data_IF_772038205651
#
_entry.id   IF_772038205651
#
_cell.length_a   1.000
_cell.length_b   1.000
_cell.length_c   1.000
_cell.angle_alpha   90.00
_cell.angle_beta   90.00
_cell.angle_gamma   90.00
#
_symmetry.space_group_name_H-M   'P 1'
#
loop_
_entity.id
_entity.type
_entity.pdbx_description
1 polymer ?
#
# COMPACT_ATOMS: atom_id res chain seq x y z
N UNK A 1 20.68 0.86 9.96
CA UNK A 1 20.12 0.21 9.89
C UNK A 1 18.85 0.35 8.57
N UNK A 2 18.97 -0.08 7.06
CA UNK A 2 18.24 0.43 6.25
C UNK A 2 16.86 0.14 6.89
N UNK A 3 15.73 0.66 6.19
CA UNK A 3 15.01 0.72 7.23
C UNK A 3 14.13 -0.60 6.75
N UNK A 4 13.37 -1.61 8.12
CA UNK A 4 12.91 -2.52 8.04
C UNK A 4 11.60 -2.63 7.34
N UNK A 5 10.99 -3.64 7.21
CA UNK A 5 9.55 -3.81 6.99
C UNK A 5 8.03 -2.97 7.53
N UNK A 6 9.17 -2.17 8.70
CA UNK A 6 7.96 -1.63 9.32
C UNK A 6 8.54 -0.19 9.74
N UNK A 7 7.62 0.49 9.85
CA UNK A 7 8.57 1.95 10.19
C UNK A 7 8.18 2.89 11.67
N UNK A 8 9.20 3.15 12.12
CA UNK A 8 8.57 3.89 13.63
C UNK A 8 8.40 5.82 13.77
N UNK A 9 8.37 5.90 12.14
CA UNK A 9 7.53 7.47 11.74
C UNK A 9 6.14 7.32 12.09
N UNK A 10 5.64 6.71 12.39
CA UNK A 10 3.91 6.53 12.33
C UNK A 10 3.57 7.42 13.82
N UNK A 11 2.84 8.14 13.12
CA UNK A 11 2.63 9.82 13.98
C UNK A 11 1.48 9.31 15.27
N UNK A 12 1.57 9.67 16.65
CA UNK A 12 0.64 9.35 17.50
C UNK A 12 -0.79 8.72 17.34
N UNK A 13 -1.61 9.65 16.83
CA UNK A 13 -3.03 9.03 16.59
C UNK A 13 -2.94 7.71 15.31
N UNK A 14 -2.35 7.93 14.24
CA UNK A 14 -1.68 6.30 13.69
C UNK A 14 -1.29 4.77 14.49
N UNK A 15 -0.96 5.21 15.91
CA UNK A 15 -1.13 4.19 16.23
C UNK A 15 -1.91 3.78 17.32
N UNK A 16 -3.13 4.23 17.76
CA UNK A 16 -4.11 4.36 18.25
C UNK A 16 -5.56 3.12 17.92
N UNK A 17 -5.75 2.43 18.36
CA UNK A 17 -7.29 1.74 17.75
C UNK A 17 -7.71 2.51 19.51
N UNK A 18 -9.33 1.64 18.81
CA UNK A 18 -10.33 1.91 20.02
C UNK A 18 -10.13 0.71 21.31
N UNK A 19 -9.57 -0.38 21.51
CA UNK A 19 -9.05 -1.33 22.68
C UNK A 19 -8.24 -1.08 23.15
N UNK A 20 -8.53 -1.12 24.29
CA UNK A 20 -7.46 -0.49 25.49
C UNK A 20 -6.13 -1.67 25.40
N UNK A 21 -5.12 -0.98 25.41
CA UNK A 21 -3.57 -1.95 25.33
C UNK A 21 -3.18 -2.71 23.47
N UNK A 22 -4.65 -2.58 22.84
CA UNK A 22 -3.96 -2.75 21.24
C UNK A 22 -4.00 -1.96 20.64
N UNK A 23 -2.64 -1.60 20.10
CA UNK A 23 -2.13 -0.82 18.85
C UNK A 23 -1.73 -1.33 18.08
N UNK A 24 -2.11 -0.58 16.70
CA UNK A 24 -1.34 -0.61 15.35
C UNK A 24 -0.26 -0.80 14.98
N UNK A 25 0.57 -1.75 14.32
CA UNK A 25 1.68 -2.10 13.93
C UNK A 25 1.47 -2.40 12.22
N UNK A 26 2.44 -1.16 11.72
CA UNK A 26 2.44 -1.56 10.57
C UNK A 26 3.49 -2.06 9.73
N UNK A 27 2.88 -2.89 8.79
CA UNK A 27 3.93 -3.43 8.03
C UNK A 27 3.62 -3.18 6.52
N UNK A 28 4.80 -2.37 6.16
CA UNK A 28 4.51 -2.34 4.41
C UNK A 28 5.87 -2.12 4.07
N UNK A 29 5.90 -1.67 2.45
CA UNK A 29 7.08 -1.72 1.84
C UNK A 29 7.96 -0.18 1.83
N UNK A 30 8.45 0.10 2.96
CA UNK A 30 9.10 0.81 3.60
C UNK A 30 9.84 1.43 2.71
N UNK A 31 10.58 0.51 2.50
CA UNK A 31 12.15 0.99 1.49
C UNK A 31 11.68 1.51 -0.01
N UNK A 32 10.93 0.88 -0.39
CA UNK A 32 9.83 1.36 -1.62
C UNK A 32 9.87 2.40 -1.96
N UNK A 33 8.52 2.53 -0.60
CA UNK A 33 7.85 3.65 -0.77
C UNK A 33 8.85 5.03 -0.50
N UNK A 34 9.98 4.72 0.56
CA UNK A 34 10.27 6.41 0.78
C UNK A 34 11.25 6.45 -0.35
N UNK A 35 12.05 5.34 -0.65
CA UNK A 35 12.86 5.71 -1.94
C UNK A 35 12.08 6.33 -3.04
N UNK A 36 10.66 5.97 -3.23
CA UNK A 36 9.70 6.67 -4.34
C UNK A 36 9.49 7.89 -4.28
N UNK A 37 9.54 8.52 -2.76
CA UNK A 37 9.20 9.47 -2.57
C UNK A 37 9.98 10.43 -2.53
N UNK A 38 11.76 9.87 -2.48
CA UNK A 38 12.69 10.82 -2.44
C UNK A 38 13.14 11.16 -3.80
N UNK A 39 12.83 10.17 -4.41
CA UNK A 39 13.23 10.22 -6.06
C UNK A 39 12.51 11.10 -6.93
N UNK A 40 11.48 10.87 -6.23
CA UNK A 40 10.07 11.90 -6.93
C UNK A 40 10.36 13.56 -6.34
N UNK A 41 10.69 13.63 -5.39
CA UNK A 41 11.41 15.21 -4.58
C UNK A 41 12.34 15.50 -5.75
N UNK A 42 13.08 14.83 -5.72
CA UNK A 42 14.52 15.35 -6.65
C UNK A 42 13.92 15.86 -7.82
N UNK A 43 13.05 15.06 -8.97
CA UNK A 43 12.60 15.82 -9.92
C UNK A 43 11.63 16.88 -9.68
N UNK A 44 11.48 16.94 -8.99
CA UNK A 44 10.60 18.20 -8.72
C UNK A 44 11.79 19.53 -8.47
N UNK A 45 12.86 19.30 -8.27
CA UNK A 45 13.95 20.10 -7.40
C UNK A 45 13.95 20.44 -6.42
N UNK A 46 13.47 19.71 -5.21
CA UNK A 46 12.55 19.77 -3.79
C UNK A 46 13.75 18.81 -3.16
N UNK A 47 13.98 19.51 -2.06
CA UNK A 47 13.99 17.93 -0.74
C UNK A 47 12.80 17.26 -0.36
N UNK A 48 12.95 15.65 -0.17
CA UNK A 48 11.93 14.98 0.16
C UNK A 48 11.30 15.62 1.76
N UNK A 49 12.21 16.26 2.25
CA UNK A 49 11.70 17.01 3.44
C UNK A 49 10.91 17.99 3.42
N UNK A 50 10.75 18.47 2.05
CA UNK A 50 9.63 19.62 1.68
C UNK A 50 8.58 19.45 1.28
N UNK A 51 8.56 18.52 0.76
CA UNK A 51 7.50 17.33 0.18
C UNK A 51 6.19 16.82 1.18
N UNK A 52 4.90 17.03 0.73
CA UNK A 52 3.71 15.78 1.40
C UNK A 52 3.53 15.11 -0.27
N UNK A 53 3.56 13.32 0.29
CA UNK A 53 3.32 12.95 -0.87
C UNK A 53 2.50 11.92 -0.46
N UNK A 54 1.44 10.98 -1.23
CA UNK A 54 0.86 9.99 -1.13
C UNK A 54 1.46 9.00 -1.86
N UNK A 55 1.97 7.62 -1.08
CA UNK A 55 3.11 6.86 -1.97
C UNK A 55 2.35 5.54 -1.89
N UNK A 56 1.95 5.09 -3.24
CA UNK A 56 1.58 3.51 -3.35
C UNK A 56 2.73 2.48 -4.12
N UNK A 57 2.65 1.49 -2.96
CA UNK A 57 3.43 0.19 -3.81
C UNK A 57 2.35 -1.01 -3.99
N UNK A 58 1.68 -0.84 -5.42
CA UNK A 58 1.12 -2.07 -5.64
C UNK A 58 1.58 -2.89 -6.21
N UNK A 59 1.46 -4.42 -5.68
CA UNK A 59 2.21 -5.58 -6.27
C UNK A 59 1.58 -6.67 -5.80
N UNK A 60 2.20 -8.05 -5.02
CA UNK A 60 1.39 -9.13 -4.54
C UNK A 60 0.88 -8.20 -3.16
N UNK A 61 0.90 -7.78 -2.36
CA UNK A 61 0.51 -6.85 -1.39
C UNK A 61 0.28 -5.31 -1.88
N UNK A 62 -0.28 -4.72 -1.23
CA UNK A 62 -0.47 -3.17 -1.59
C UNK A 62 -0.32 -2.71 -0.32
N UNK A 63 0.48 -1.76 -0.14
CA UNK A 63 1.29 -0.47 0.68
C UNK A 63 0.43 1.08 0.45
N UNK A 64 -0.18 1.53 1.17
CA UNK A 64 -0.40 3.19 0.56
C UNK A 64 -0.11 3.66 2.14
N UNK A 65 0.63 4.86 1.58
CA UNK A 65 1.42 5.62 3.06
C UNK A 65 1.40 6.93 2.54
N UNK A 66 0.85 7.75 3.86
CA UNK A 66 1.63 9.43 3.95
C UNK A 66 2.45 9.65 4.06
N UNK A 67 3.18 10.44 3.44
CA UNK A 67 4.38 11.30 3.94
C UNK A 67 4.75 12.58 3.92
N UNK A 68 4.74 13.08 5.10
CA UNK A 68 4.81 14.52 5.69
C UNK A 68 6.89 14.84 5.28
N UNK A 69 6.64 15.95 5.39
CA UNK A 69 8.26 16.43 5.64
C UNK A 69 9.24 15.97 6.24
N UNK A 70 9.61 14.66 4.92
CA UNK A 70 10.46 13.73 4.99
C UNK A 70 10.27 12.16 5.89
N UNK A 71 8.89 12.05 6.22
CA UNK A 71 8.61 11.41 7.28
C UNK A 71 7.25 10.59 6.71
N UNK A 72 7.30 9.06 6.81
CA UNK A 72 6.19 8.00 6.69
C UNK A 72 5.32 8.21 8.18
N UNK A 73 4.24 9.12 8.02
CA UNK A 73 3.63 9.45 9.43
C UNK A 73 2.67 8.47 9.42
N UNK A 74 1.88 7.57 8.57
CA UNK A 74 0.71 6.42 8.23
C UNK A 74 1.06 6.02 7.32
N UNK A 75 0.26 4.68 7.10
CA UNK A 75 -0.14 3.55 6.55
C UNK A 75 -0.65 2.40 6.58
N UNK A 76 -1.41 1.58 5.75
CA UNK A 76 -1.68 0.24 6.17
C UNK A 76 -0.95 -0.80 6.37
N UNK A 77 -1.06 -1.66 7.30
CA UNK A 77 -0.62 -2.64 7.76
C UNK A 77 -1.00 -3.76 6.58
N UNK A 78 -0.13 -4.01 5.60
CA UNK A 78 -0.39 -5.12 4.67
C UNK A 78 -0.49 -6.71 5.06
N UNK A 79 -0.10 -7.23 6.75
CA UNK A 79 -0.37 -7.86 7.05
C UNK A 79 -1.34 -8.28 8.62
N UNK A 80 -1.74 -7.39 8.72
CA UNK A 80 -2.77 -7.13 9.69
C UNK A 80 -3.88 -7.06 9.23
N UNK A 81 -4.27 -6.95 8.21
CA UNK A 81 -5.73 -6.62 7.98
C UNK A 81 -6.21 -5.67 7.32
N UNK A 82 -5.26 -4.14 7.50
CA UNK A 82 -5.51 -2.78 6.79
C UNK A 82 -5.58 -2.93 5.39
N UNK A 83 -6.28 -1.60 5.03
CA UNK A 83 -5.93 -1.30 3.29
C UNK A 83 -6.81 -2.00 2.60
N UNK A 84 -6.55 -2.02 1.26
CA UNK A 84 -6.80 -2.65 0.33
C UNK A 84 -6.60 -4.31 0.28
N UNK A 85 -7.79 -4.77 -0.25
CA UNK A 85 -7.13 -6.40 -1.03
C UNK A 85 -6.02 -6.21 -2.02
N UNK A 86 -5.27 -7.38 -1.94
CA UNK A 86 -4.04 -7.33 -2.87
C UNK A 86 -4.57 -8.70 -4.08
N UNK A 87 -3.79 -9.05 -4.44
CA UNK A 87 -3.95 -10.47 -4.79
C UNK A 87 -3.70 -11.70 -4.31
N UNK A 88 -2.62 -11.25 -2.75
CA UNK A 88 -2.18 -12.26 -1.69
C UNK A 88 -3.08 -12.03 -0.46
N UNK A 89 -3.58 -10.82 -0.50
CA UNK A 89 -4.16 -10.77 1.08
C UNK A 89 -5.29 -10.15 0.88
N UNK A 90 -6.22 -10.06 2.02
CA UNK A 90 -7.34 -10.25 2.28
C UNK A 90 -7.54 -8.71 2.55
N UNK A 91 -6.87 -7.79 2.70
CA UNK A 91 -7.09 -6.45 2.97
C UNK A 91 -7.99 -6.22 4.53
N UNK A 92 -8.68 -5.20 4.27
CA UNK A 92 -9.63 -4.76 5.85
C UNK A 92 -10.81 -5.80 6.06
N UNK A 93 -10.93 -6.06 6.43
CA UNK A 93 -12.44 -7.55 6.83
C UNK A 93 -12.81 -6.43 7.98
N UNK A 94 -13.68 -6.74 8.41
CA UNK A 94 -14.83 -6.21 9.54
C UNK A 94 -14.71 -7.23 10.73
N UNK A 95 -14.28 -7.03 12.25
CA UNK A 95 -13.77 -7.87 12.52
C UNK A 95 -14.79 -8.68 12.93
N UNK A 96 -15.89 -8.16 13.00
CA UNK A 96 -17.17 -9.38 13.65
C UNK A 96 -17.33 -10.32 12.40
N UNK A 97 -17.34 -10.37 11.09
CA UNK A 97 -17.33 -10.80 10.08
C UNK A 97 -16.23 -11.89 10.22
N UNK A 98 -15.38 -11.48 10.68
CA UNK A 98 -13.96 -12.53 10.93
C UNK A 98 -14.20 -13.48 12.14
N UNK A 99 -14.98 -13.01 13.25
CA UNK A 99 -15.58 -14.07 14.43
C UNK A 99 -16.47 -14.59 14.20
N UNK A 100 -17.42 -14.36 13.19
CA UNK A 100 -18.43 -15.42 12.73
C UNK A 100 -17.58 -16.10 11.99
N UNK A 101 -16.67 -15.76 10.67
CA UNK A 101 -15.85 -16.92 10.06
C UNK A 101 -15.28 -17.89 10.64
N UNK A 102 -14.56 -17.68 12.41
CA UNK A 102 -13.94 -18.77 13.19
C UNK A 102 -15.08 -19.57 13.91
N UNK A 103 -16.14 -18.74 14.20
CA UNK A 103 -17.68 -19.59 14.97
C UNK A 103 -17.96 -20.56 13.76
N UNK A 104 -17.99 -20.36 12.68
CA UNK A 104 -18.44 -20.98 11.76
C UNK A 104 -17.67 -22.27 11.38
N UNK A 105 -16.24 -22.31 12.60
CA UNK A 105 -15.30 -23.79 12.14
C UNK A 105 -14.32 -23.59 11.76
N UNK A 106 -13.38 -22.22 11.18
CA UNK A 106 -12.26 -21.73 10.33
C UNK A 106 -11.44 -21.92 11.36
N UNK A 107 -10.06 -22.42 11.67
CA UNK A 107 -9.39 -22.15 12.05
C UNK A 107 -8.51 -20.39 12.06
N UNK A 108 -7.95 -20.71 13.27
CA UNK A 108 -7.02 -18.94 13.54
C UNK A 108 -6.09 -18.85 12.63
N UNK A 109 -5.40 -20.35 11.86
CA UNK A 109 -3.96 -20.66 11.27
C UNK A 109 -4.80 -20.32 10.07
N UNK A 110 -5.81 -20.83 9.41
CA UNK A 110 -6.33 -20.20 7.89
C UNK A 110 -6.93 -18.91 7.71
N UNK A 111 -7.35 -18.25 9.05
CA UNK A 111 -7.64 -16.99 9.06
C UNK A 111 -6.55 -16.19 8.93
N UNK A 112 -5.82 -16.00 9.48
CA UNK A 112 -4.28 -15.64 9.68
C UNK A 112 -3.44 -15.78 8.28
N UNK A 113 -3.58 -17.05 7.58
CA UNK A 113 -2.81 -17.15 6.10
C UNK A 113 -4.05 -16.53 5.08
N UNK A 114 -5.40 -15.96 5.16
CA UNK A 114 -6.17 -15.07 4.02
C UNK A 114 -5.58 -14.00 4.50
N UNK A 115 -5.43 -13.57 6.04
CA UNK A 115 -4.71 -12.01 5.55
C UNK A 115 -3.30 -11.42 5.03
N UNK A 116 -2.22 -12.83 4.91
CA UNK A 116 -1.10 -12.83 4.80
C UNK A 116 -0.54 -13.45 3.34
N UNK A 117 -1.09 -14.19 2.89
CA UNK A 117 -0.33 -15.42 1.96
C UNK A 117 -1.75 -15.82 0.84
N UNK A 118 -3.09 -15.95 1.51
CA UNK A 118 -3.94 -16.61 0.79
C UNK A 118 -5.46 -15.55 0.64
N UNK A 119 -4.95 -14.76 1.11
CA UNK A 119 -6.74 -14.15 0.51
C UNK A 119 -6.27 -13.49 -0.74
N UNK A 120 -7.18 -11.88 -0.85
CA UNK A 120 -7.92 -11.55 -2.23
C UNK A 120 -8.08 -11.77 -3.29
N UNK A 121 -7.04 -11.77 -4.24
CA UNK A 121 -7.85 -13.02 -5.93
C UNK A 121 -7.69 -14.50 -5.44
N UNK A 122 -6.25 -14.36 -4.84
CA UNK A 122 -6.02 -15.90 -4.64
C UNK A 122 -7.38 -16.75 -3.89
N UNK A 123 -8.11 -15.92 -3.04
CA UNK A 123 -9.06 -16.46 -2.20
C UNK A 123 -10.20 -16.74 -3.27
N UNK A 124 -10.44 -15.41 -3.68
CA UNK A 124 -11.90 -15.11 -4.54
C UNK A 124 -11.98 -15.63 -6.09
N UNK A 125 -10.83 -15.81 -6.34
CA UNK A 125 -10.51 -16.30 -8.15
C UNK A 125 -9.50 -17.74 -8.51
N UNK A 126 -9.44 -17.62 -7.08
CA UNK A 126 -8.30 -19.34 -7.49
C UNK A 126 -6.81 -18.89 -8.31
N UNK A 127 -6.43 -17.76 -8.04
CA UNK A 127 -5.45 -17.31 -8.46
C UNK A 127 -4.88 -16.04 -8.39
N UNK A 128 -3.47 -15.74 -7.79
CA UNK A 128 -2.52 -14.24 -7.38
C UNK A 128 -2.46 -13.62 -8.83
N UNK A 129 -2.72 -14.46 -10.21
CA UNK A 129 -2.19 -13.39 -11.12
C UNK A 129 -2.95 -12.46 -11.82
N UNK A 130 -2.34 -11.13 -11.65
CA UNK A 130 -2.92 -10.35 -12.02
C UNK A 130 -3.87 -10.09 -13.52
N UNK A 131 -2.69 -10.51 -13.99
CA UNK A 131 -2.84 -10.40 -15.87
C UNK A 131 -3.78 -11.51 -16.26
N UNK A 132 -4.09 -12.84 -15.68
CA UNK A 132 -5.07 -13.83 -15.58
C UNK A 132 -6.06 -13.09 -15.52
N UNK A 133 -6.23 -12.57 -14.26
CA UNK A 133 -7.76 -12.16 -13.53
C UNK A 133 -8.32 -11.20 -14.85
N UNK A 134 -7.49 -10.35 -14.80
CA UNK A 134 -7.69 -8.78 -15.97
C UNK A 134 -8.13 -9.76 -17.49
N UNK A 135 -7.62 -10.75 -17.74
CA UNK A 135 -8.15 -11.33 -19.55
C UNK A 135 -9.40 -11.89 -18.78
N UNK A 136 -9.84 -12.51 -18.00
CA UNK A 136 -10.98 -13.72 -17.60
C UNK A 136 -11.77 -12.49 -17.48
N UNK A 137 -11.79 -11.21 -16.67
CA UNK A 137 -12.50 -10.56 -16.35
C UNK A 137 -13.19 -9.85 -18.61
N UNK A 138 -12.14 -9.54 -18.61
CA UNK A 138 -12.32 -9.26 -20.74
C UNK A 138 -12.98 -10.14 -21.30
N UNK A 139 -12.80 -11.83 -20.54
CA UNK A 139 -13.59 -12.25 -21.36
C UNK A 139 -14.95 -12.59 -20.55
N UNK A 140 -15.28 -12.30 -20.37
CA UNK A 140 -16.65 -12.39 -19.50
C UNK A 140 -17.26 -12.63 -18.02
N UNK A 141 -15.74 -13.01 -17.12
CA UNK A 141 -16.01 -13.88 -15.55
C UNK A 141 -16.30 -12.63 -14.70
N UNK A 142 -17.51 -12.66 -14.55
CA UNK A 142 -18.02 -11.96 -13.63
C UNK A 142 -17.32 -11.49 -12.49
N UNK A 143 -16.74 -12.71 -11.44
CA UNK A 143 -15.93 -12.78 -10.27
C UNK A 143 -14.84 -12.53 -10.69
N UNK A 144 -14.07 -12.80 -11.74
CA UNK A 144 -13.16 -11.94 -11.89
C UNK A 144 -12.73 -10.47 -12.06
N UNK A 145 -13.87 -10.01 -12.86
CA UNK A 145 -14.17 -9.03 -12.85
C UNK A 145 -14.47 -8.28 -11.57
N UNK A 146 -15.38 -8.35 -10.62
CA UNK A 146 -15.86 -7.63 -9.22
C UNK A 146 -14.51 -7.84 -8.50
N UNK A 147 -13.17 -8.45 -8.50
CA UNK A 147 -12.64 -9.17 -7.64
C UNK A 147 -11.43 -8.31 -8.07
N UNK A 148 -11.24 -7.61 -9.37
CA UNK A 148 -10.47 -6.78 -10.03
C UNK A 148 -11.46 -5.25 -9.79
N UNK A 149 -12.09 -4.80 -9.83
CA UNK A 149 -13.01 -3.70 -9.66
C UNK A 149 -12.79 -3.48 -7.87
N UNK A 150 -12.98 -4.95 -6.96
CA UNK A 150 -12.97 -4.13 -5.97
C UNK A 150 -11.76 -3.59 -5.40
N UNK A 151 -10.80 -4.65 -5.97
CA UNK A 151 -9.24 -3.63 -5.57
C UNK A 151 -9.02 -2.74 -5.86
N UNK A 152 -9.36 -2.33 -7.08
CA UNK A 152 -8.60 -0.70 -7.52
C UNK A 152 -10.02 0.07 -6.79
N UNK A 153 -11.39 0.15 -6.35
CA UNK A 153 -11.93 0.96 -5.72
C UNK A 153 -11.19 0.77 -4.13
N UNK A 154 -10.95 -0.02 -3.45
CA UNK A 154 -10.03 -0.05 -2.22
C UNK A 154 -8.82 0.56 -2.31
N UNK A 155 -8.24 0.64 -3.30
CA UNK A 155 -6.34 1.42 -3.88
C UNK A 155 -7.18 3.01 -3.67
N UNK A 156 -7.77 3.45 -4.31
CA UNK A 156 -8.39 4.97 -4.52
C UNK A 156 -9.35 5.21 -3.45
N UNK A 157 -9.70 4.02 -2.33
CA UNK A 157 -10.39 4.66 -0.55
C UNK A 157 -8.92 5.17 0.09
N UNK A 158 -8.22 4.00 0.00
CA UNK A 158 -7.27 4.22 0.85
C UNK A 158 -6.00 5.20 0.46
N UNK A 159 -5.47 5.91 -0.81
CA UNK A 159 -5.99 6.81 -1.51
C UNK A 159 -6.16 8.37 -0.51
N UNK A 160 -7.11 8.29 -0.92
CA UNK A 160 -8.29 9.40 0.10
C UNK A 160 -8.09 9.36 1.28
N UNK A 161 -8.06 8.38 1.93
CA UNK A 161 -7.56 8.50 3.23
C UNK A 161 -6.29 8.99 4.06
N UNK A 162 -5.19 8.12 3.02
CA UNK A 162 -3.76 9.19 3.13
C UNK A 162 -3.82 10.06 2.40
N UNK A 163 -4.84 10.59 2.11
CA UNK A 163 -4.88 12.32 1.84
C UNK A 163 -5.30 13.31 2.63
N UNK A 164 -6.12 12.62 3.39
CA UNK A 164 -6.90 13.19 4.49
C UNK A 164 -5.89 13.53 5.51
N UNK A 165 -5.14 11.90 5.94
CA UNK A 165 -4.22 12.48 7.27
C UNK A 165 -2.87 13.85 6.72
N UNK A 166 -2.92 13.97 5.45
CA UNK A 166 -2.22 15.17 5.19
C UNK A 166 -3.19 16.35 4.97
N UNK A 167 -3.94 16.35 5.61
CA UNK A 167 -5.12 17.20 5.26
C UNK A 167 -5.21 17.95 3.85
N UNK A 168 -5.25 16.96 3.13
CA UNK A 168 -5.85 17.55 1.68
C UNK A 168 -4.43 18.10 1.17
N UNK A 169 -3.02 18.65 2.07
CA UNK A 169 -2.19 19.11 1.05
C UNK A 169 -1.42 17.99 0.75
N UNK A 170 -1.52 17.99 -0.20
CA UNK A 170 -0.73 16.68 -1.07
C UNK A 170 -0.04 17.25 -2.27
N UNK A 171 1.26 16.98 -2.51
CA UNK A 171 2.48 17.73 -3.76
C UNK A 171 1.60 16.51 -4.87
N UNK A 172 1.44 15.03 -4.64
CA UNK A 172 1.67 14.16 -5.83
C UNK A 172 1.43 12.59 -5.21
N UNK A 173 0.91 12.05 -5.68
CA UNK A 173 0.24 10.11 -5.48
C UNK A 173 1.10 9.99 -6.20
N UNK A 174 1.99 8.66 -5.74
CA UNK A 174 3.49 8.36 -6.41
C UNK A 174 2.92 6.90 -6.51
N UNK A 175 2.85 6.38 -7.48
CA UNK A 175 2.53 4.60 -8.02
C UNK A 175 3.65 3.61 -8.26
N UNK A 176 4.29 2.42 -7.38
CA UNK A 176 4.88 2.04 -7.84
C UNK A 176 4.58 0.24 -7.37
N UNK A 177 5.39 -0.45 -7.82
CA UNK A 177 5.22 -1.89 -7.87
C UNK A 177 4.82 -2.70 -9.43
N UNK A 178 4.76 -4.05 -9.38
CA UNK A 178 4.35 -4.81 -10.21
C UNK A 178 3.65 -4.91 -11.35
N UNK A 179 1.95 -4.19 -10.23
CA UNK A 179 0.92 -3.86 -11.03
C UNK A 179 1.03 -2.67 -11.31
N UNK A 180 1.77 -1.75 -11.58
CA UNK A 180 1.73 -0.18 -12.17
C UNK A 180 1.90 -0.25 -13.50
N UNK A 181 2.58 -1.74 -13.64
CA UNK A 181 2.74 -1.55 -15.40
C UNK A 181 1.53 -1.37 -16.36
N UNK A 182 0.14 -2.64 -15.15
CA UNK A 182 -0.90 -2.46 -16.05
C UNK A 182 -1.44 -0.88 -16.44
N UNK A 183 -1.52 -0.30 -17.62
CA UNK A 183 -2.06 1.24 -17.64
C UNK A 183 -3.46 0.95 -16.78
N UNK A 184 -4.19 0.34 -17.32
CA UNK A 184 -5.72 0.22 -16.46
C UNK A 184 -5.72 0.72 -15.21
N UNK A 185 -4.99 0.10 -14.75
CA UNK A 185 -4.96 0.60 -13.22
C UNK A 185 -4.42 2.13 -12.73
N UNK A 186 -3.43 2.23 -13.64
CA UNK A 186 -3.08 3.38 -13.45
C UNK A 186 -4.01 4.76 -14.16
N UNK A 187 -4.86 4.40 -15.05
CA UNK A 187 -5.97 5.16 -15.36
C UNK A 187 -7.08 5.42 -14.51
N UNK A 188 -7.59 4.08 -14.10
CA UNK A 188 -8.52 4.14 -13.09
C UNK A 188 -8.08 4.89 -11.57
N UNK A 189 -7.14 5.22 -11.16
CA UNK A 189 -6.39 5.44 -10.07
C UNK A 189 -6.32 7.34 -10.53
N UNK A 190 -5.95 7.40 -11.59
CA UNK A 190 -5.79 8.91 -12.38
C UNK A 190 -7.53 9.60 -12.33
N UNK A 191 -8.64 9.19 -12.57
CA UNK A 191 -9.63 9.20 -13.07
C UNK A 191 -10.19 9.74 -11.65
N UNK A 192 -10.66 8.50 -10.60
CA UNK A 192 -10.73 8.50 -9.35
C UNK A 192 -10.03 9.59 -8.51
N UNK A 193 -9.02 9.73 -8.12
CA UNK A 193 -7.76 10.41 -7.50
C UNK A 193 -7.29 11.68 -8.01
N UNK A 194 -6.88 11.80 -9.45
CA UNK A 194 -6.52 12.90 -9.69
C UNK A 194 -7.03 14.53 -9.36
N UNK A 195 -8.17 14.45 -7.94
CA UNK A 195 -8.10 15.65 -8.21
C UNK A 195 -7.85 16.18 -6.86
N UNK A 196 -7.16 15.05 -6.21
CA UNK A 196 -6.62 14.98 -4.86
C UNK A 196 -4.97 15.94 -5.63
N UNK A 197 -4.20 15.18 -6.11
CA UNK A 197 -2.87 15.55 -7.26
C UNK A 197 -2.60 15.11 -7.90
N UNK A 198 -1.35 15.54 -9.11
CA UNK A 198 -0.61 14.97 -9.94
C UNK A 198 -0.38 13.40 -9.31
N UNK A 199 -0.97 12.34 -10.36
CA UNK A 199 -0.66 11.09 -10.14
C UNK A 199 0.63 10.85 -11.15
N UNK A 200 1.77 10.19 -10.21
CA UNK A 200 2.79 9.80 -11.23
C UNK A 200 3.13 8.64 -10.74
N UNK A 201 3.80 7.31 -12.06
CA UNK A 201 3.51 5.93 -12.28
C UNK A 201 5.13 5.64 -12.20
N UNK A 202 5.80 4.96 -11.53
CA UNK A 202 7.12 4.37 -11.60
C UNK A 202 6.88 3.11 -11.37
N UNK A 203 6.55 1.95 -12.75
CA UNK A 203 6.24 0.97 -12.62
C UNK A 203 7.56 0.02 -12.57
N UNK A 204 7.18 -1.36 -11.23
CA UNK A 204 8.51 -1.66 -11.00
C UNK A 204 8.63 -1.34 -9.30
N UNK A 205 9.76 -2.47 -8.86
CA UNK A 205 9.93 -2.58 -7.36
C UNK A 205 11.92 -2.09 -7.91
N UNK A 206 11.55 -1.01 -6.69
CA UNK A 206 13.34 -0.39 -6.66
C UNK A 206 13.86 -1.22 -5.49
N UNK A 207 13.62 -2.41 -4.55
CA UNK A 207 14.30 -2.67 -3.21
C UNK A 207 15.71 -2.84 -3.58
N UNK A 208 16.10 -3.00 -4.03
CA UNK A 208 17.82 -3.07 -4.12
C UNK A 208 18.57 -1.95 -4.25
N UNK A 209 18.19 -1.22 -5.51
CA UNK A 209 18.80 0.17 -5.49
C UNK A 209 18.10 1.27 -3.78
N UNK A 210 17.01 1.13 -3.45
CA UNK A 210 16.53 1.88 -2.44
C UNK A 210 17.55 1.44 -1.32
N UNK A 211 17.83 0.20 -0.62
CA UNK A 211 18.89 -0.36 -0.05
C UNK A 211 19.93 -0.34 -0.29
N UNK A 212 20.85 -0.18 -1.46
CA UNK A 212 22.45 0.61 -1.49
C UNK A 212 22.33 1.95 -1.30
N UNK A 213 21.54 3.07 -2.00
CA UNK A 213 20.74 4.18 -1.60
C UNK A 213 20.73 4.60 -0.25
N UNK A 214 19.83 3.95 0.28
CA UNK A 214 19.86 3.99 1.66
C UNK A 214 21.19 4.03 2.77
N UNK A 215 22.23 3.38 2.01
CA UNK A 215 23.38 2.55 2.78
C UNK A 215 24.13 3.40 2.48
N UNK A 216 24.33 3.96 1.37
CA UNK A 216 25.55 5.14 0.81
C UNK A 216 24.86 6.52 1.64
N UNK A 217 23.49 7.00 1.75
CA UNK A 217 23.19 8.31 2.71
C UNK A 217 23.77 8.01 4.17
N UNK A 218 23.51 6.78 4.68
CA UNK A 218 24.06 6.77 5.97
C UNK A 218 25.49 6.71 6.04
N UNK A 219 26.71 6.27 5.36
CA UNK A 219 27.44 6.32 5.12
C UNK A 219 28.30 7.68 4.68
N UNK A 220 27.73 8.45 4.19
CA UNK A 220 28.24 9.56 3.63
C UNK A 220 27.29 10.73 4.89
N UNK A 221 26.82 10.28 5.54
CA UNK A 221 26.84 11.00 6.94
C UNK A 221 25.09 12.14 6.79
N UNK A 222 25.02 11.85 5.28
CA UNK A 222 23.66 12.79 4.96
C UNK A 222 22.61 12.18 5.91
N UNK A 223 22.28 11.06 6.21
CA UNK A 223 20.96 10.45 6.95
C UNK A 223 21.85 9.46 8.16
N UNK A 224 21.23 9.97 9.05
CA UNK A 224 21.49 9.62 10.51
C UNK A 224 21.22 7.71 10.27
N UNK A 225 21.49 6.71 11.14
CA UNK A 225 20.92 5.17 10.85
C UNK A 225 20.20 5.28 11.82
#
# INVERSE_FOLDING_TARGET
>A
MVNPPDTDELCGPARMTGVKGVYRHVHLHALNLKETAIRHAATLGRSYEDCDFVVCHIGGGISISAHNHGRMIDGNDIVGGEGPMAPTRAGAVPVVEVLDYLEAGHSVAETRRLCMKTGGFESLVGTSDAIQIIRRADEGDVVAKRAWDAMVYQVCKEIGAMAAVLGGHVDGILLSGGLVFEPRLVDAIRERCGWIAPVTAYPGEFEMEAMAAGALRVLSGTEKP
#
